data_IF_603118556480
#
_entry.id   IF_603118556480
#
_cell.length_a   1.000
_cell.length_b   1.000
_cell.length_c   1.000
_cell.angle_alpha   90.00
_cell.angle_beta   90.00
_cell.angle_gamma   90.00
#
_symmetry.space_group_name_H-M   'P 1'
#
loop_
_entity.id
_entity.type
_entity.pdbx_description
1 polymer ?
#
# COMPACT_ATOMS: atom_id res chain seq x y z
N UNK A 1 11.11 16.41 -29.98
CA UNK A 1 10.24 16.96 -29.05
C UNK A 1 10.82 17.40 -27.94
N UNK A 2 11.34 18.16 -26.80
CA UNK A 2 11.61 18.27 -25.84
C UNK A 2 10.53 17.42 -24.72
N UNK A 3 10.29 17.04 -24.34
CA UNK A 3 9.64 16.10 -22.88
C UNK A 3 9.85 17.12 -22.04
N UNK A 4 8.82 18.32 -21.54
CA UNK A 4 8.99 19.16 -20.14
C UNK A 4 8.70 18.43 -19.12
N UNK A 5 9.69 18.23 -18.21
CA UNK A 5 9.72 17.57 -17.52
C UNK A 5 8.75 17.90 -16.21
N UNK A 6 7.73 17.51 -15.61
CA UNK A 6 6.85 17.97 -14.80
C UNK A 6 7.78 18.63 -12.92
N UNK A 7 7.37 19.89 -12.72
CA UNK A 7 8.08 20.86 -11.94
C UNK A 7 8.21 19.91 -10.44
N UNK A 8 9.23 20.02 -9.66
CA UNK A 8 9.14 19.31 -8.07
C UNK A 8 8.20 19.51 -7.30
N UNK A 9 7.56 20.65 -7.55
CA UNK A 9 6.11 20.74 -6.79
C UNK A 9 4.66 20.16 -7.55
N UNK A 10 4.82 19.96 -8.27
CA UNK A 10 3.51 19.04 -8.83
C UNK A 10 4.36 17.24 -9.04
N UNK A 11 5.40 16.69 -8.72
CA UNK A 11 6.23 15.22 -8.40
C UNK A 11 5.71 15.66 -6.86
N UNK A 12 5.79 15.96 -6.30
CA UNK A 12 5.67 16.05 -4.53
C UNK A 12 3.98 15.23 -4.27
N UNK A 13 3.45 16.98 -5.09
CA UNK A 13 1.75 16.36 -4.83
C UNK A 13 1.57 15.37 -5.13
N UNK A 14 1.65 14.77 -6.34
CA UNK A 14 0.89 13.36 -7.21
C UNK A 14 1.58 12.18 -5.73
N UNK A 15 2.97 12.64 -5.77
CA UNK A 15 3.25 11.32 -4.64
C UNK A 15 3.03 11.47 -3.39
N UNK A 16 2.34 12.58 -2.79
CA UNK A 16 1.80 13.11 -1.37
C UNK A 16 0.10 12.79 -1.52
N UNK A 17 -0.38 12.52 -2.86
CA UNK A 17 -1.74 12.54 -3.25
C UNK A 17 -1.62 10.50 -3.16
N UNK A 18 -1.02 9.94 -3.89
CA UNK A 18 -0.90 8.59 -3.96
C UNK A 18 -0.53 8.26 -2.11
N UNK A 19 0.06 8.62 -1.49
CA UNK A 19 0.52 8.19 -0.13
C UNK A 19 -0.70 8.76 0.75
N UNK A 20 -1.70 10.07 0.41
CA UNK A 20 -2.81 9.66 0.93
C UNK A 20 -3.71 9.24 0.96
N UNK A 21 -3.78 8.53 -0.26
CA UNK A 21 -4.96 7.76 -0.81
C UNK A 21 -4.34 5.80 -0.41
N UNK A 22 -3.10 5.57 0.08
CA UNK A 22 -2.60 4.97 0.35
C UNK A 22 -3.06 4.06 1.86
N UNK A 23 -2.89 5.09 2.52
CA UNK A 23 -3.16 4.57 4.07
C UNK A 23 -4.36 4.36 3.93
N UNK A 24 -5.75 5.48 3.79
CA UNK A 24 -7.11 4.81 4.29
C UNK A 24 -7.34 3.53 3.26
N UNK A 25 -6.53 3.24 2.26
CA UNK A 25 -6.76 2.00 1.60
C UNK A 25 -6.45 0.90 2.30
N UNK A 26 -5.32 1.00 2.98
CA UNK A 26 -4.79 0.11 4.14
C UNK A 26 -5.57 -0.22 5.03
N UNK A 27 -6.15 1.24 5.55
CA UNK A 27 -6.87 1.05 6.95
C UNK A 27 -8.52 0.37 6.60
N UNK A 28 -8.78 0.77 5.65
CA UNK A 28 -10.06 0.26 5.25
C UNK A 28 -10.13 -1.62 4.31
N UNK A 29 -8.77 -1.98 4.05
CA UNK A 29 -8.43 -3.19 3.94
C UNK A 29 -8.51 -3.78 5.24
N UNK A 30 -7.60 -3.43 6.15
CA UNK A 30 -7.88 -3.92 7.36
C UNK A 30 -9.04 -4.63 8.30
N UNK A 31 -9.61 -3.35 8.00
CA UNK A 31 -10.85 -3.41 8.58
C UNK A 31 -11.86 -4.28 7.83
N UNK A 32 -12.13 -4.20 6.93
CA UNK A 32 -13.04 -5.07 5.99
C UNK A 32 -12.48 -6.52 5.40
N UNK A 33 -10.88 -6.96 5.91
CA UNK A 33 -10.37 -8.25 6.39
C UNK A 33 -10.77 -8.83 7.67
N UNK A 34 -10.42 -7.80 8.55
CA UNK A 34 -10.71 -8.41 10.35
C UNK A 34 -11.68 -8.87 10.50
N UNK A 35 -13.16 -8.14 9.47
CA UNK A 35 -14.25 -8.90 9.74
C UNK A 35 -14.36 -10.08 9.25
N UNK A 36 -13.60 -11.23 8.39
CA UNK A 36 -13.47 -12.23 7.73
C UNK A 36 -12.45 -13.23 8.18
N UNK A 37 -11.47 -12.95 8.64
CA UNK A 37 -10.61 -13.70 9.65
C UNK A 37 -11.29 -14.46 10.63
N UNK A 38 -12.33 -14.00 11.47
CA UNK A 38 -13.26 -15.28 12.25
C UNK A 38 -13.22 -16.46 11.11
N UNK A 39 -14.00 -16.55 9.88
CA UNK A 39 -14.29 -17.90 9.13
C UNK A 39 -13.59 -18.47 8.80
N UNK A 40 -11.95 -17.51 8.23
CA UNK A 40 -11.22 -18.00 7.56
C UNK A 40 -10.24 -17.34 7.43
N UNK A 41 -9.12 -17.65 7.91
CA UNK A 41 -7.90 -16.03 7.63
C UNK A 41 -7.35 -15.76 6.69
N UNK A 42 -7.67 -17.04 5.01
CA UNK A 42 -7.10 -16.71 3.91
C UNK A 42 -8.58 -15.76 3.54
N UNK A 43 -9.38 -15.45 4.07
CA UNK A 43 -10.59 -14.42 3.55
C UNK A 43 -10.26 -13.12 3.72
N UNK A 44 -9.16 -12.85 4.63
CA UNK A 44 -8.47 -11.45 4.90
C UNK A 44 -7.91 -10.82 3.52
N UNK A 45 -7.51 -11.97 2.66
CA UNK A 45 -6.77 -11.25 1.10
C UNK A 45 -7.93 -10.68 0.32
N UNK A 46 -9.09 -11.41 0.24
CA UNK A 46 -10.30 -10.56 -0.07
C UNK A 46 -10.47 -9.08 -0.76
N UNK A 47 -10.05 -8.82 0.73
CA UNK A 47 -10.07 -7.49 0.84
C UNK A 47 -8.62 -6.69 0.43
N UNK A 48 -7.42 -7.37 1.01
CA UNK A 48 -6.13 -7.07 0.72
C UNK A 48 -5.98 -6.50 -0.28
N UNK A 49 -6.16 -7.83 -0.99
CA UNK A 49 -5.35 -7.72 -2.78
C UNK A 49 -6.32 -6.50 -3.65
N UNK A 50 -7.49 -6.39 -3.76
CA UNK A 50 -8.30 -5.09 -4.62
C UNK A 50 -7.44 -4.08 -4.06
N UNK A 51 -7.42 -3.50 -2.44
CA UNK A 51 -6.31 -2.53 -1.79
C UNK A 51 -4.80 -2.45 -2.77
N UNK A 52 -4.63 -3.69 -2.38
CA UNK A 52 -3.15 -3.47 -3.09
C UNK A 52 -2.78 -3.15 -4.64
N UNK A 53 -3.73 -3.39 -5.35
CA UNK A 53 -3.56 -3.33 -6.80
C UNK A 53 -3.84 -2.15 -7.25
N UNK A 54 -4.98 -1.44 -6.46
CA UNK A 54 -5.19 0.03 -6.10
C UNK A 54 -4.26 1.57 -6.06
N UNK A 55 -3.58 0.66 -5.02
CA UNK A 55 -2.64 1.63 -5.04
C UNK A 55 -1.29 1.70 -5.78
N UNK A 56 -1.07 0.11 -6.02
CA UNK A 56 -0.23 0.09 -7.03
C UNK A 56 -0.04 0.82 -8.89
N UNK A 57 -1.75 0.71 -9.03
CA UNK A 57 -1.86 1.21 -10.33
C UNK A 57 -2.01 2.66 -9.96
N UNK A 58 -2.35 3.39 -8.93
CA UNK A 58 -2.21 4.69 -8.65
C UNK A 58 -0.45 5.43 -8.59
N UNK A 59 0.02 4.08 -8.27
CA UNK A 59 1.56 4.39 -8.68
C UNK A 59 2.49 4.76 -9.31
N UNK A 60 1.69 3.87 -10.24
CA UNK A 60 2.42 3.92 -11.62
C UNK A 60 1.73 4.90 -12.49
N UNK A 61 0.12 5.16 -12.38
CA UNK A 61 -0.61 5.83 -13.40
C UNK A 61 0.04 7.37 -13.45
N UNK A 62 -0.35 7.56 -11.88
CA UNK A 62 0.15 9.12 -11.56
C UNK A 62 1.39 9.68 -11.66
N UNK A 63 2.32 8.65 -10.89
CA UNK A 63 3.82 9.23 -10.61
C UNK A 63 4.52 8.85 -12.26
N UNK A 64 3.83 7.96 -13.15
CA UNK A 64 4.42 7.97 -14.22
C UNK A 64 5.98 6.67 -14.09
N UNK A 65 5.97 6.15 -13.36
CA UNK A 65 7.30 5.47 -12.99
C UNK A 65 6.91 4.11 -13.82
N UNK A 66 8.07 3.48 -13.89
CA UNK A 66 8.69 1.98 -14.16
C UNK A 66 7.75 0.71 -13.92
N UNK A 67 7.04 -0.07 -14.21
CA UNK A 67 6.20 -1.38 -13.91
C UNK A 67 6.80 -1.87 -12.98
N UNK A 68 8.34 -2.14 -12.99
CA UNK A 68 8.99 -2.86 -11.91
C UNK A 68 9.08 -1.63 -10.27
N UNK A 69 8.28 -0.51 -10.55
CA UNK A 69 7.69 -0.10 -9.03
C UNK A 69 6.61 -0.31 -8.76
N UNK A 70 5.56 -1.31 -9.12
CA UNK A 70 4.68 -1.82 -8.44
C UNK A 70 4.58 -2.73 -7.47
N UNK A 71 5.99 -3.40 -7.39
CA UNK A 71 5.87 -4.17 -6.60
C UNK A 71 6.00 -4.19 -5.07
N UNK A 72 6.80 -3.00 -5.03
CA UNK A 72 7.08 -2.60 -3.43
C UNK A 72 5.66 -2.01 -2.79
N UNK A 73 4.74 -0.93 -3.62
CA UNK A 73 3.54 -0.83 -3.10
C UNK A 73 2.51 -1.98 -2.97
N UNK A 74 2.50 -2.93 -3.79
CA UNK A 74 1.47 -3.76 -3.64
C UNK A 74 1.56 -4.81 -2.61
N UNK A 75 3.29 -4.97 -2.48
CA UNK A 75 3.68 -5.73 -1.44
C UNK A 75 3.46 -5.57 -0.44
N UNK A 76 3.77 -3.85 -0.04
CA UNK A 76 3.65 -3.20 1.52
C UNK A 76 1.97 -3.30 1.84
N UNK A 77 1.79 -2.52 0.89
CA UNK A 77 0.01 -2.69 1.22
C UNK A 77 -0.77 -3.96 1.41
N UNK A 78 -0.02 -5.28 0.52
CA UNK A 78 -0.89 -6.35 1.10
C UNK A 78 -0.31 -7.05 2.46
N UNK A 79 1.15 -6.68 2.79
CA UNK A 79 1.80 -7.51 4.09
C UNK A 79 0.85 -6.21 5.64
N UNK A 80 0.89 -4.51 5.21
CA UNK A 80 0.37 -4.05 5.82
C UNK A 80 -1.10 -4.27 6.43
N UNK A 81 -2.06 -4.49 5.01
CA UNK A 81 -3.98 -4.95 5.13
C UNK A 81 -3.87 -6.24 6.34
N UNK A 82 -3.12 -6.96 5.80
CA UNK A 82 -2.99 -8.41 6.12
C UNK A 82 -2.88 -8.81 8.04
N UNK A 83 -1.73 -8.01 7.93
CA UNK A 83 -1.12 -8.29 9.70
C UNK A 83 -2.40 -6.34 10.32
N UNK A 84 -2.96 -5.72 9.62
CA UNK A 84 -3.85 -4.88 10.29
C UNK A 84 -4.87 -5.50 10.50
N UNK A 85 -5.43 -6.85 9.80
CA UNK A 85 -6.54 -7.11 9.79
C UNK A 85 -6.62 -8.07 10.87
N UNK A 86 -5.70 -9.06 11.19
CA UNK A 86 -5.10 -10.09 12.08
C UNK A 86 -4.91 -9.35 13.71
N UNK A 87 -4.19 -8.55 13.67
CA UNK A 87 -4.08 -7.17 14.55
C UNK A 87 -5.65 -6.58 15.29
N UNK A 88 -6.51 -6.24 14.31
CA UNK A 88 -7.65 -5.56 14.57
C UNK A 88 -8.72 -6.70 14.76
N UNK A 89 -8.59 -8.11 14.61
CA UNK A 89 -9.86 -8.91 14.94
C UNK A 89 -9.12 -9.64 16.73
N UNK A 90 -8.08 -9.55 16.68
CA UNK A 90 -7.26 -10.30 17.87
C UNK A 90 -7.75 -9.21 18.61
N UNK A 91 -7.50 -7.89 18.91
CA UNK A 91 -7.42 -6.96 19.74
C UNK A 91 -8.96 -6.71 20.20
N UNK A 92 -9.78 -6.19 19.02
CA UNK A 92 -11.08 -5.94 19.27
C UNK A 92 -12.34 -6.89 19.27
N UNK A 93 -12.43 -7.87 18.61
CA UNK A 93 -12.79 -9.21 18.69
C UNK A 93 -12.94 -10.03 18.97
N UNK A 94 -12.10 -10.78 19.04
CA UNK A 94 -11.46 -12.31 19.76
C UNK A 94 -11.40 -11.86 21.55
N UNK A 95 -10.99 -10.65 21.94
CA UNK A 95 -10.85 -10.22 23.48
C UNK A 95 -9.60 -11.16 24.07
N UNK A 96 -8.21 -11.03 23.54
CA UNK A 96 -7.50 -10.87 24.61
C UNK A 96 -6.76 -11.93 24.53
N UNK A 97 -6.89 -13.36 23.96
CA UNK A 97 -5.94 -14.35 23.85
C UNK A 97 -4.57 -14.06 22.54
N UNK A 98 -4.08 -13.48 22.63
CA UNK A 98 -2.72 -13.22 21.99
C UNK A 98 -1.65 -13.66 22.77
N UNK A 99 -1.33 -14.43 22.44
CA UNK A 99 0.44 -14.77 22.75
C UNK A 99 0.87 -13.47 22.82
N UNK A 100 2.05 -12.58 23.88
CA UNK A 100 2.42 -11.19 23.42
C UNK A 100 3.55 -10.82 22.37
N UNK A 101 3.93 -12.51 21.78
CA UNK A 101 5.51 -12.61 21.07
C UNK A 101 4.41 -12.62 19.08
N UNK A 102 3.38 -12.82 19.46
CA UNK A 102 2.44 -12.44 18.04
C UNK A 102 2.10 -11.35 17.69
N UNK A 103 1.36 -10.66 18.99
CA UNK A 103 1.10 -9.37 18.54
C UNK A 103 2.03 -8.42 18.22
N UNK A 104 3.56 -8.38 18.96
CA UNK A 104 4.37 -7.85 18.54
C UNK A 104 4.86 -7.97 17.07
N UNK A 105 4.76 -9.40 16.34
CA UNK A 105 5.41 -9.78 15.19
C UNK A 105 4.08 -9.10 13.91
N UNK A 106 2.59 -9.21 14.62
CA UNK A 106 2.07 -8.45 13.61
C UNK A 106 2.03 -6.61 13.51
N UNK A 107 2.22 -6.41 14.54
CA UNK A 107 2.52 -5.00 14.41
C UNK A 107 3.75 -4.36 13.96
N UNK A 108 4.96 -5.53 13.98
CA UNK A 108 5.91 -5.32 13.45
C UNK A 108 5.80 -5.09 11.88
N UNK A 109 5.10 -6.25 11.73
CA UNK A 109 4.48 -6.38 9.95
C UNK A 109 4.12 -5.48 9.39
N UNK A 110 2.79 -4.96 10.15
CA UNK A 110 2.05 -3.39 10.03
C UNK A 110 2.86 -2.55 9.73
N UNK A 111 3.81 -2.20 10.88
CA UNK A 111 4.98 -1.31 10.37
C UNK A 111 5.65 -1.34 9.42
N UNK A 112 6.28 -2.59 9.04
CA UNK A 112 7.03 -2.55 8.17
C UNK A 112 6.45 -2.77 6.76
N UNK A 113 5.10 -2.93 6.70
CA UNK A 113 4.30 -3.03 5.47
C UNK A 113 4.10 -1.97 4.92
N UNK A 114 3.85 -0.90 5.82
CA UNK A 114 2.86 0.71 5.57
C UNK A 114 4.78 1.17 5.23
N UNK A 115 5.59 1.09 5.87
CA UNK A 115 6.69 1.61 5.32
C UNK A 115 7.45 1.27 3.97
N UNK A 116 7.29 -0.06 3.78
CA UNK A 116 7.55 -0.53 2.09
C UNK A 116 6.77 -0.01 1.69
N UNK A 117 5.13 0.32 1.27
CA UNK A 117 4.73 1.07 0.90
C UNK A 117 5.26 2.63 0.36
N UNK A 118 5.07 3.14 1.15
CA UNK A 118 5.42 4.72 1.27
C UNK A 118 7.23 4.82 0.67
N UNK A 119 7.87 4.02 1.37
CA UNK A 119 9.60 4.33 0.54
C UNK A 119 9.36 4.05 -0.41
N UNK A 120 8.28 2.94 -1.43
CA UNK A 120 8.01 2.40 -3.20
C UNK A 120 7.86 3.46 -3.14
N UNK A 121 6.89 4.52 -2.82
CA UNK A 121 5.97 5.15 -3.55
C UNK A 121 6.66 6.45 -3.69
N UNK A 122 7.54 6.95 -2.46
CA UNK A 122 8.56 8.06 -2.80
C UNK A 122 9.50 7.58 -3.69
N UNK A 123 10.27 6.47 -4.34
CA UNK A 123 11.10 6.14 -4.82
C UNK A 123 10.47 5.80 -6.35
N UNK A 124 8.92 5.58 -6.61
CA UNK A 124 8.04 5.99 -7.76
C UNK A 124 8.21 7.33 -8.44
N UNK A 125 7.71 8.29 -6.97
CA UNK A 125 7.58 8.89 -7.50
C UNK A 125 9.30 9.80 -8.39
N UNK A 126 10.19 9.69 -7.46
CA UNK A 126 11.69 10.21 -7.60
C UNK A 126 12.11 9.68 -9.17
N UNK A 127 11.75 8.06 -8.94
CA UNK A 127 12.06 7.82 -10.73
C UNK A 127 10.80 8.41 -12.13
N UNK A 128 9.75 8.59 -11.57
CA UNK A 128 9.11 8.78 -12.75
C UNK A 128 9.24 10.49 -12.80
N UNK A 129 9.75 11.30 -12.00
CA UNK A 129 10.09 12.55 -12.20
C UNK A 129 11.90 13.13 -13.28
N UNK A 130 12.68 11.55 -12.63
CA UNK A 130 13.77 11.68 -13.45
C UNK A 130 13.95 10.80 -14.80
N UNK A 131 12.87 9.75 -15.00
CA UNK A 131 12.70 9.53 -16.44
C UNK A 131 11.11 8.81 -16.13
N UNK A 132 10.73 10.02 -16.79
CA UNK A 132 9.06 10.20 -17.12
C UNK A 132 8.89 9.14 -18.20
N UNK A 133 7.91 7.83 -18.15
CA UNK A 133 7.29 7.41 -19.15
C UNK A 133 6.58 7.61 -20.31
N UNK A 134 6.76 6.89 -21.11
CA UNK A 134 6.25 7.64 -22.52
C UNK A 134 4.57 7.60 -22.44
N UNK A 135 3.78 8.64 -22.64
CA UNK A 135 2.25 8.56 -22.48
C UNK A 135 2.25 7.78 -24.32
N UNK A 136 1.59 6.39 -23.82
CA UNK A 136 1.13 5.57 -25.09
C UNK A 136 0.09 6.60 -25.45
N UNK A 137 0.65 7.49 -26.57
CA UNK A 137 -0.69 8.35 -27.21
C UNK A 137 -0.22 8.15 -28.99
N UNK A 138 -0.93 6.94 -29.02
CA UNK A 138 -1.30 6.90 -30.95
C UNK A 138 -2.71 6.46 -30.73
#
# INVERSE_FOLDING_TARGET
MSKASRPATATALHTAAVAAVALPAIVAAAWLGSELVPYDGRLAMVAAVPAAFAVSLLTVGLLRARNAFIAGPLLGTLLAALAGAHLRYDVLIASGNLHPRLERFEELSLGLGVAIALVSIVCAGVSGHRRPRESATD
#
